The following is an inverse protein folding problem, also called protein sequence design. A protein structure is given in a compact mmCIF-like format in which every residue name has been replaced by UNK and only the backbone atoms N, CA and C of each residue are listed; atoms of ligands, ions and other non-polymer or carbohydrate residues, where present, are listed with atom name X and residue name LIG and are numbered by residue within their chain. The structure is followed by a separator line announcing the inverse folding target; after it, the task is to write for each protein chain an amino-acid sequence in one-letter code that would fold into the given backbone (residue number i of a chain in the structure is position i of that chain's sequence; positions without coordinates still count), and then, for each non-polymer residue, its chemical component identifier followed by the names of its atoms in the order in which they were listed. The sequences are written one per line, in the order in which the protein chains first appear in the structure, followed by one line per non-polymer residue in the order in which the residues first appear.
data_IF_059963561078
#
_entry.id   IF_059963561078
#
_cell.length_a   1.000
_cell.length_b   1.000
_cell.length_c   1.000
_cell.angle_alpha   90.00
_cell.angle_beta   90.00
_cell.angle_gamma   90.00
#
_symmetry.space_group_name_H-M   'P 1'
#
loop_
_entity.id
_entity.type
_entity.pdbx_description
1 polymer ?
#
# COMPACT_ATOMS: atom_id res chain seq x y z
N UNK A 1 -28.78 19.33 25.44
CA UNK A 1 -28.19 18.36 24.74
C UNK A 1 -26.71 18.41 25.27
N UNK A 2 -26.14 17.26 25.99
CA UNK A 2 -24.62 17.06 25.95
C UNK A 2 -23.91 17.17 24.98
N UNK A 3 -23.16 17.72 24.99
CA UNK A 3 -21.76 18.08 23.79
C UNK A 3 -21.28 17.00 23.29
N UNK A 4 -20.95 16.27 23.01
CA UNK A 4 -20.34 14.79 22.34
C UNK A 4 -19.36 15.29 22.59
N UNK A 5 -18.55 14.29 23.69
CA UNK A 5 -17.22 13.92 23.45
C UNK A 5 -15.90 14.56 22.54
N UNK A 6 -15.17 14.99 22.98
CA UNK A 6 -14.36 15.25 21.75
C UNK A 6 -13.82 13.94 21.77
N UNK A 7 -12.62 13.45 20.37
CA UNK A 7 -12.09 11.90 20.26
C UNK A 7 -10.83 12.69 20.45
N UNK A 8 -10.10 11.42 21.01
CA UNK A 8 -8.54 12.04 21.27
C UNK A 8 -7.78 11.24 20.52
N UNK A 9 -6.79 11.84 19.94
CA UNK A 9 -5.93 11.24 19.20
C UNK A 9 -4.25 11.50 19.59
N UNK A 10 -3.72 10.20 19.84
CA UNK A 10 -2.51 10.45 19.81
C UNK A 10 -1.28 10.15 19.03
N UNK A 11 -0.64 10.77 18.76
CA UNK A 11 0.34 10.86 17.37
C UNK A 11 1.68 10.64 18.15
N UNK A 12 2.89 9.57 17.67
CA UNK A 12 4.09 9.24 18.30
C UNK A 12 4.84 9.36 16.66
N UNK A 13 5.94 10.12 17.04
CA UNK A 13 6.65 10.68 15.56
C UNK A 13 7.43 11.32 16.10
N UNK A 14 8.91 11.51 15.92
CA UNK A 14 10.02 11.83 16.82
C UNK A 14 10.26 13.26 15.77
N UNK A 15 9.74 12.82 13.86
CA UNK A 15 10.51 14.21 13.24
C UNK A 15 9.19 15.39 13.34
N UNK A 16 9.66 16.33 14.00
CA UNK A 16 9.07 17.72 14.40
C UNK A 16 8.00 18.07 12.76
N UNK A 17 8.75 17.61 11.31
CA UNK A 17 8.43 18.30 10.08
C UNK A 17 7.27 17.34 9.79
N UNK A 18 7.06 15.73 9.99
CA UNK A 18 6.30 15.31 10.12
C UNK A 18 5.24 15.02 11.16
N UNK A 19 5.30 15.70 12.43
CA UNK A 19 4.19 15.65 13.42
C UNK A 19 3.32 16.77 13.22
N UNK A 20 3.81 18.07 12.76
CA UNK A 20 3.37 18.90 11.64
C UNK A 20 2.32 18.39 10.63
N UNK A 21 2.78 18.27 9.76
CA UNK A 21 2.15 17.68 8.62
C UNK A 21 1.34 16.55 9.09
N UNK A 22 0.96 15.82 9.89
CA UNK A 22 0.24 14.53 10.47
C UNK A 22 -0.84 15.35 11.16
N UNK A 23 -0.22 16.39 12.26
CA UNK A 23 -0.98 17.02 13.14
C UNK A 23 -2.52 17.82 11.59
N UNK A 24 -1.71 18.52 10.73
CA UNK A 24 -2.31 19.68 9.63
C UNK A 24 -3.52 18.53 9.14
N UNK A 25 -2.77 17.24 8.71
CA UNK A 25 -3.76 16.35 8.10
C UNK A 25 -5.17 15.74 8.88
N UNK A 26 -5.19 15.19 10.15
CA UNK A 26 -5.55 14.39 10.92
C UNK A 26 -6.46 15.72 12.11
N UNK A 27 -6.21 16.74 12.51
CA UNK A 27 -6.54 18.42 13.49
C UNK A 27 -7.56 18.35 12.73
N UNK A 28 -8.88 18.67 13.46
CA UNK A 28 -9.73 19.75 13.29
C UNK A 28 -10.67 19.73 14.54
N UNK A 29 -11.71 20.48 14.62
CA UNK A 29 -12.10 21.22 16.00
C UNK A 29 -13.18 19.96 16.73
N UNK A 30 -13.46 18.66 15.92
CA UNK A 30 -13.79 17.68 16.42
C UNK A 30 -12.72 16.73 17.25
N UNK A 31 -11.53 16.53 17.10
CA UNK A 31 -10.59 16.10 17.78
C UNK A 31 -9.39 16.89 18.40
N UNK A 32 -8.97 15.86 19.82
CA UNK A 32 -7.65 16.95 20.84
C UNK A 32 -6.99 15.90 20.13
N UNK A 33 -5.80 16.76 19.81
CA UNK A 33 -4.50 15.72 19.11
C UNK A 33 -3.72 16.02 20.31
N UNK A 34 -3.27 14.78 20.74
CA UNK A 34 -1.62 15.14 21.89
C UNK A 34 -0.67 14.51 20.91
N UNK A 35 0.96 15.21 21.00
CA UNK A 35 2.16 14.54 20.19
C UNK A 35 3.01 14.61 21.00
N UNK A 36 3.64 13.45 20.37
CA UNK A 36 4.34 12.76 21.54
C UNK A 36 6.05 12.51 20.66
N UNK A 37 6.65 12.36 20.89
CA UNK A 37 8.55 12.13 20.52
C UNK A 37 9.09 11.07 20.45
N UNK A 38 8.88 10.30 21.81
CA UNK A 38 8.72 9.23 21.76
C UNK A 38 7.98 8.10 22.18
N UNK A 39 9.01 6.90 22.17
CA UNK A 39 8.00 5.37 22.96
C UNK A 39 7.82 5.49 24.52
N UNK A 40 8.87 5.80 25.14
CA UNK A 40 8.45 6.28 26.52
C UNK A 40 7.27 7.22 26.79
N UNK A 41 7.16 8.39 26.14
CA UNK A 41 6.31 9.25 26.37
C UNK A 41 5.12 8.24 25.89
N UNK A 42 4.98 8.25 25.04
CA UNK A 42 3.48 7.43 24.21
C UNK A 42 3.04 6.67 25.64
N UNK A 43 3.48 5.78 26.01
CA UNK A 43 3.20 4.96 27.32
C UNK A 43 2.90 5.64 28.18
N UNK A 44 3.60 6.63 29.22
CA UNK A 44 3.27 7.56 29.73
C UNK A 44 2.19 7.66 29.50
N UNK A 45 2.02 8.83 28.62
CA UNK A 45 0.18 9.48 27.65
C UNK A 45 -0.94 8.15 28.25
N UNK A 46 -0.64 7.17 27.60
CA UNK A 46 -1.87 6.23 27.79
C UNK A 46 -1.96 5.67 29.37
N UNK A 47 -0.73 5.99 29.92
CA UNK A 47 -1.41 5.60 31.53
C UNK A 47 -1.96 6.77 31.99
N UNK A 48 -2.00 7.95 31.78
CA UNK A 48 -2.29 8.73 32.22
C UNK A 48 -3.49 9.56 31.61
N UNK A 49 -3.84 8.99 30.44
CA UNK A 49 -5.01 9.61 29.94
C UNK A 49 -5.63 8.33 28.89
N UNK A 50 -6.88 8.52 28.44
CA UNK A 50 -7.44 7.37 27.49
C UNK A 50 -7.75 8.16 26.11
N UNK A 51 -7.09 7.04 24.74
CA UNK A 51 -7.32 8.03 23.81
C UNK A 51 -8.10 6.86 22.94
N UNK A 52 -8.88 7.64 21.48
CA UNK A 52 -9.65 6.55 20.57
C UNK A 52 -9.16 6.40 19.78
N UNK A 53 -7.62 6.92 19.63
CA UNK A 53 -7.17 6.51 18.42
C UNK A 53 -5.57 6.31 18.64
N UNK A 54 -4.00 5.50 18.34
CA UNK A 54 -2.93 6.14 18.51
C UNK A 54 -2.65 6.14 16.66
N UNK A 55 -1.49 6.67 16.43
CA UNK A 55 -0.97 6.55 15.26
C UNK A 55 0.93 6.70 15.52
N UNK A 56 1.22 5.64 15.18
CA UNK A 56 2.39 5.47 15.62
C UNK A 56 3.69 4.99 14.82
N UNK A 57 4.77 5.55 14.66
CA UNK A 57 5.93 5.67 13.72
C UNK A 57 6.85 4.42 14.50
N UNK A 58 7.54 3.41 13.55
CA UNK A 58 8.23 2.43 13.79
C UNK A 58 9.53 3.04 14.67
N UNK A 59 10.40 3.81 13.66
CA UNK A 59 11.92 4.51 14.13
C UNK A 59 11.28 5.59 15.58
N UNK A 60 11.49 5.42 16.37
CA UNK A 60 11.52 6.18 17.35
C UNK A 60 12.95 6.34 18.48
N UNK A 61 13.21 7.29 18.85
CA UNK A 61 14.86 7.96 19.18
C UNK A 61 15.06 6.31 20.43
N UNK A 62 14.38 6.05 21.28
CA UNK A 62 14.39 5.89 22.73
C UNK A 62 13.99 4.32 22.73
N UNK A 63 12.87 3.89 21.74
CA UNK A 63 12.66 2.38 21.71
C UNK A 63 11.97 2.18 19.96
N UNK A 64 11.66 0.55 19.95
CA UNK A 64 11.24 0.46 18.36
C UNK A 64 9.58 0.51 18.65
N UNK A 65 9.14 1.20 17.37
CA UNK A 65 7.59 1.50 17.81
C UNK A 65 7.13 -0.24 17.84
N UNK A 66 7.57 -1.04 17.45
CA UNK A 66 7.44 -2.83 17.88
C UNK A 66 7.37 -3.38 19.35
N UNK A 67 8.54 -2.47 19.99
CA UNK A 67 8.39 -2.39 21.46
C UNK A 67 7.14 -1.64 22.27
N UNK A 68 6.72 -0.43 21.72
CA UNK A 68 5.54 0.12 22.07
C UNK A 68 4.51 -0.61 22.04
N UNK A 69 3.84 -1.16 20.55
CA UNK A 69 3.06 -2.24 19.79
C UNK A 69 2.94 -3.45 21.07
N UNK A 70 4.08 -4.20 21.41
CA UNK A 70 4.01 -5.17 22.06
C UNK A 70 3.23 -4.93 23.65
N UNK A 71 4.03 -3.77 24.35
CA UNK A 71 3.84 -3.19 25.64
C UNK A 71 2.31 -2.40 25.45
N UNK A 72 1.83 -2.10 24.82
CA UNK A 72 0.21 -2.08 24.49
C UNK A 72 -0.67 -3.30 24.19
N UNK A 73 0.17 -4.04 23.58
CA UNK A 73 -0.84 -5.31 23.46
C UNK A 73 -0.76 -6.52 24.82
N UNK A 74 0.10 -6.17 25.39
CA UNK A 74 0.11 -7.21 26.70
C UNK A 74 -0.49 -6.07 27.70
N UNK A 75 -0.79 -5.43 27.53
CA UNK A 75 -1.64 -4.33 28.80
C UNK A 75 -2.90 -4.47 28.58
N UNK A 76 -4.18 -5.59 29.28
CA UNK A 76 -5.10 -5.65 29.23
C UNK A 76 -5.85 -4.18 29.03
N UNK A 77 -5.81 -3.41 29.40
CA UNK A 77 -6.55 -2.33 29.62
C UNK A 77 -6.55 -1.13 28.06
N UNK A 78 -5.87 -1.60 27.34
CA UNK A 78 -5.48 -0.85 25.73
C UNK A 78 -5.39 -2.33 24.34
N UNK A 79 -6.24 -3.57 25.12
CA UNK A 79 -6.56 -4.62 24.27
C UNK A 79 -7.39 -3.86 23.12
N UNK A 80 -8.46 -3.34 22.99
CA UNK A 80 -9.58 -2.53 22.18
C UNK A 80 -8.86 -1.25 21.53
N UNK A 81 -7.62 -0.65 22.11
CA UNK A 81 -7.10 1.26 21.53
C UNK A 81 -6.80 0.40 20.15
N UNK A 82 -7.77 1.57 18.81
CA UNK A 82 -7.08 1.35 17.89
C UNK A 82 -5.62 2.00 17.40
N UNK A 83 -4.94 1.34 16.81
CA UNK A 83 -3.36 1.51 16.07
C UNK A 83 -3.17 1.60 14.79
N UNK A 84 -2.85 2.77 14.39
CA UNK A 84 -2.41 2.96 12.61
C UNK A 84 -0.78 2.78 13.08
N UNK A 85 -0.66 2.22 12.56
CA UNK A 85 1.06 2.15 12.16
C UNK A 85 1.37 2.71 10.92
N UNK A 86 2.40 4.22 10.79
CA UNK A 86 2.37 4.99 10.03
C UNK A 86 3.83 5.19 9.61
N UNK A 87 4.49 4.33 9.12
CA UNK A 87 5.74 4.52 9.16
C UNK A 87 6.83 4.78 7.31
N UNK A 88 7.39 5.14 7.38
CA UNK A 88 8.73 5.32 6.18
C UNK A 88 9.59 4.33 6.03
N UNK A 89 9.45 3.19 6.90
CA UNK A 89 10.28 1.76 7.16
C UNK A 89 9.65 0.96 5.89
N UNK A 90 11.13 0.56 5.16
CA UNK A 90 10.96 -0.38 4.62
C UNK A 90 10.67 -2.07 5.17
N UNK A 91 9.42 -2.31 5.74
CA UNK A 91 9.57 -3.90 5.99
C UNK A 91 9.16 -5.26 5.55
N UNK A 92 9.95 -6.24 6.38
CA UNK A 92 10.22 -7.27 5.72
C UNK A 92 8.86 -8.00 5.71
N UNK A 93 8.86 -9.29 5.40
CA UNK A 93 7.81 -10.18 5.06
C UNK A 93 7.24 -10.66 6.61
N UNK A 94 8.28 -10.72 7.20
CA UNK A 94 7.97 -11.42 8.87
C UNK A 94 7.10 -10.43 9.72
N UNK A 95 7.96 -9.17 9.24
CA UNK A 95 7.97 -7.41 10.22
C UNK A 95 6.19 -7.39 9.70
N UNK A 96 6.06 -7.03 8.63
CA UNK A 96 4.67 -7.11 8.08
C UNK A 96 3.33 -8.05 8.88
N UNK A 97 3.75 -9.47 8.37
CA UNK A 97 3.02 -10.38 9.44
C UNK A 97 2.89 -10.19 10.70
N UNK A 98 3.94 -9.87 11.86
CA UNK A 98 3.94 -9.50 12.95
C UNK A 98 3.23 -8.13 13.28
N UNK A 99 3.35 -7.22 12.38
CA UNK A 99 2.62 -5.82 12.51
C UNK A 99 0.75 -5.77 12.42
N UNK A 100 0.48 -6.95 11.87
CA UNK A 100 -0.84 -7.46 11.90
C UNK A 100 -1.56 -7.71 12.53
N UNK A 101 -1.15 -8.48 13.36
CA UNK A 101 -1.56 -8.82 14.54
C UNK A 101 -1.50 -8.03 15.85
N UNK A 102 -0.69 -7.21 16.03
CA UNK A 102 -0.32 -6.10 16.62
C UNK A 102 -1.24 -4.68 16.74
N UNK A 103 -1.64 -4.53 15.35
CA UNK A 103 -1.68 -3.25 14.65
C UNK A 103 -3.20 -3.25 14.15
N UNK A 104 -4.22 -2.33 14.20
CA UNK A 104 -4.96 -2.66 13.84
C UNK A 104 -5.38 -2.26 12.40
N UNK A 105 -4.48 -1.02 11.62
CA UNK A 105 -4.29 -1.02 10.31
C UNK A 105 -2.55 -0.71 10.29
N UNK A 106 -1.46 -1.22 8.93
CA UNK A 106 -0.52 -0.68 8.73
C UNK A 106 -0.75 0.36 7.38
N UNK A 107 -0.22 1.46 7.71
CA UNK A 107 0.16 3.05 6.21
C UNK A 107 1.66 2.94 5.88
N UNK A 108 1.95 2.64 4.88
CA UNK A 108 3.72 2.46 4.68
C UNK A 108 3.75 3.91 4.09
N UNK A 109 4.59 4.67 4.44
CA UNK A 109 4.52 6.13 4.24
C UNK A 109 4.72 6.17 3.06
N UNK A 110 4.38 6.32 1.56
CA UNK A 110 4.63 6.89 0.04
C UNK A 110 3.39 7.94 -0.49
N UNK A 111 3.35 8.19 -1.26
CA UNK A 111 2.35 9.19 -2.25
C UNK A 111 1.07 9.32 -1.72
N UNK A 112 0.65 8.45 -1.53
CA UNK A 112 -1.07 8.12 -1.35
C UNK A 112 -1.05 8.30 0.25
N UNK A 113 -0.08 8.16 0.76
CA UNK A 113 -0.14 7.78 2.31
C UNK A 113 -0.95 8.88 3.55
N UNK A 114 -0.64 9.87 2.87
CA UNK A 114 -2.11 11.06 3.63
C UNK A 114 -3.54 10.61 3.59
N UNK A 115 -4.03 10.70 2.42
CA UNK A 115 -5.35 10.04 2.13
C UNK A 115 -5.95 9.04 2.69
N UNK A 116 -4.52 7.76 3.06
CA UNK A 116 -4.96 6.84 3.45
C UNK A 116 -4.61 6.66 5.05
N UNK A 117 -3.92 7.27 5.90
CA UNK A 117 -4.16 7.83 6.85
C UNK A 117 -5.13 8.67 7.48
N UNK A 118 -5.35 9.36 6.50
CA UNK A 118 -6.90 10.45 7.53
C UNK A 118 -8.22 8.79 6.86
N UNK A 119 -8.41 8.51 6.44
CA UNK A 119 -9.08 7.27 5.67
C UNK A 119 -9.01 6.30 6.72
N UNK A 120 -7.96 5.81 7.32
CA UNK A 120 -7.73 4.81 8.41
C UNK A 120 -8.43 5.20 9.77
N UNK A 121 -7.78 6.30 10.00
CA UNK A 121 -8.18 7.56 11.14
C UNK A 121 -9.63 7.70 11.83
N UNK A 122 -10.29 8.24 10.31
CA UNK A 122 -11.29 8.71 10.30
C UNK A 122 -12.55 7.36 11.04
N UNK A 123 -11.90 6.19 10.30
CA UNK A 123 -12.94 5.11 10.66
C UNK A 123 -12.87 4.65 12.04
N UNK A 124 -11.39 4.62 12.41
CA UNK A 124 -11.62 4.42 14.16
C UNK A 124 -11.97 5.47 14.87
N UNK A 125 -11.79 6.81 14.75
CA UNK A 125 -12.31 7.73 15.44
C UNK A 125 -13.60 8.06 15.15
N UNK A 126 -14.41 7.57 14.51
CA UNK A 126 -16.15 7.27 14.12
C UNK A 126 -16.32 8.81 13.36
N UNK A 127 -15.47 9.30 12.51
CA UNK A 127 -16.12 10.95 12.23
C UNK A 127 -16.92 10.36 10.87
N UNK A 128 -17.61 11.26 10.69
CA UNK A 128 -18.89 11.26 9.71
C UNK A 128 -18.04 12.39 8.98
N UNK A 129 -17.47 11.52 7.39
CA UNK A 129 -16.63 12.33 6.19
C UNK A 129 -17.55 13.43 5.59
N UNK A 130 -18.71 13.61 5.83
CA UNK A 130 -19.52 14.82 5.31
C UNK A 130 -19.55 16.18 6.49
N UNK A 131 -18.91 15.83 7.63
CA UNK A 131 -18.18 17.31 8.27
C UNK A 131 -16.53 17.24 8.90
N UNK A 132 -16.08 16.44 7.63
CA UNK A 132 -14.73 17.06 6.97
C UNK A 132 -15.10 18.06 6.32
N UNK A 133 -13.42 19.22 6.17
CA UNK A 133 -13.50 19.84 5.67
C UNK A 133 -13.83 19.76 3.86
N UNK A 134 -13.76 20.43 2.86
CA UNK A 134 -14.10 19.85 1.94
C UNK A 134 -13.09 19.23 1.27
N UNK A 135 -11.95 20.37 1.55
CA UNK A 135 -10.59 19.44 0.75
C UNK A 135 -10.11 17.84 1.18
N UNK A 136 -10.47 17.56 2.69
CA UNK A 136 -10.30 16.28 2.87
C UNK A 136 -11.21 15.54 2.49
N UNK A 137 -12.48 15.56 2.44
CA UNK A 137 -13.87 15.12 1.86
C UNK A 137 -12.94 14.32 0.53
N UNK A 138 -12.73 15.57 -0.52
CA UNK A 138 -11.91 15.39 -1.93
C UNK A 138 -10.75 14.07 -1.69
N UNK A 139 -10.03 14.38 -0.93
CA UNK A 139 -8.86 13.37 -0.81
C UNK A 139 -9.50 12.16 -0.57
N UNK A 140 -10.78 11.75 0.13
CA UNK A 140 -11.02 10.44 0.43
C UNK A 140 -11.96 10.52 -1.08
N UNK A 141 -12.86 10.70 -1.26
CA UNK A 141 -13.28 10.16 -2.45
C UNK A 141 -12.34 10.32 -4.01
N UNK A 142 -11.34 10.77 -3.96
CA UNK A 142 -10.39 10.29 -5.07
C UNK A 142 -9.43 9.03 -4.59
N UNK A 143 -9.24 9.06 -3.33
CA UNK A 143 -8.66 7.43 -3.03
C UNK A 143 -9.61 6.17 -3.00
N UNK A 144 -10.72 6.63 -2.40
CA UNK A 144 -11.74 5.56 -2.75
C UNK A 144 -12.02 5.23 -4.45
N UNK A 145 -12.22 6.35 -5.07
CA UNK A 145 -12.36 5.85 -6.33
C UNK A 145 -11.32 5.51 -7.26
N UNK A 146 -9.80 5.93 -6.55
CA UNK A 146 -8.62 4.91 -6.90
C UNK A 146 -8.27 3.83 -6.44
N UNK A 147 -8.94 3.34 -5.57
CA UNK A 147 -9.06 1.63 -5.16
C UNK A 147 -10.28 1.27 -6.08
N UNK A 148 -11.56 1.69 -6.12
CA UNK A 148 -12.64 1.17 -6.96
C UNK A 148 -11.73 0.29 -8.35
N UNK A 149 -11.07 1.19 -8.90
CA UNK A 149 -10.34 1.00 -10.35
C UNK A 149 -9.67 0.24 -10.20
N UNK A 150 -9.22 -0.43 -9.16
CA UNK A 150 -7.99 -1.87 -8.98
C UNK A 150 -9.00 -2.91 -8.72
N UNK A 151 -10.39 -2.53 -8.14
CA UNK A 151 -10.61 -3.86 -7.38
C UNK A 151 -11.29 -4.65 -7.69
N UNK A 152 -11.12 -5.97 -7.91
CA UNK A 152 -11.47 -6.89 -8.80
C UNK A 152 -10.91 -7.46 -9.99
N UNK A 153 -10.59 -5.86 -10.19
CA UNK A 153 -9.56 -6.35 -11.67
C UNK A 153 -8.02 -7.94 -11.54
N UNK A 154 -8.28 -8.50 -12.50
CA UNK A 154 -7.42 -9.95 -12.65
C UNK A 154 -6.11 -9.66 -13.33
N UNK A 155 -4.73 -9.45 -12.45
CA UNK A 155 -4.01 -9.41 -12.70
C UNK A 155 -3.10 -10.97 -12.72
N UNK A 156 -2.38 -10.93 -14.10
CA UNK A 156 -1.23 -11.64 -13.82
C UNK A 156 0.03 -11.42 -13.93
N UNK A 157 1.03 -11.64 -12.41
CA UNK A 157 1.95 -11.45 -12.49
C UNK A 157 3.38 -12.70 -12.72
N UNK A 158 4.04 -12.39 -13.47
CA UNK A 158 5.08 -13.07 -13.84
C UNK A 158 6.43 -12.95 -13.71
N UNK A 159 7.00 -13.98 -12.82
CA UNK A 159 8.43 -13.31 -12.24
C UNK A 159 9.50 -14.79 -11.65
N UNK A 160 9.98 -15.20 -12.07
CA UNK A 160 10.90 -16.86 -12.04
C UNK A 160 11.40 -16.35 -10.04
N UNK A 161 11.69 -15.55 -9.83
CA UNK A 161 12.15 -15.31 -8.18
C UNK A 161 10.54 -15.07 -7.35
N UNK A 162 10.45 -16.49 -6.91
CA UNK A 162 9.06 -16.60 -5.41
C UNK A 162 8.76 -15.06 -4.67
N UNK A 163 9.69 -14.37 -4.41
CA UNK A 163 10.14 -13.00 -3.60
C UNK A 163 9.51 -12.33 -3.98
N UNK A 164 9.48 -12.02 -5.46
CA UNK A 164 9.25 -10.77 -6.16
C UNK A 164 7.39 -10.56 -6.62
N UNK A 165 7.22 -11.93 -6.63
CA UNK A 165 6.07 -12.62 -7.13
C UNK A 165 5.36 -12.08 -5.46
N UNK A 166 5.74 -12.85 -4.20
CA UNK A 166 5.18 -12.62 -3.29
C UNK A 166 5.62 -10.97 -2.90
N UNK A 167 5.97 -10.18 -2.96
CA UNK A 167 6.16 -8.70 -3.24
C UNK A 167 5.16 -7.98 -3.79
N UNK A 168 5.02 -8.18 -4.94
CA UNK A 168 3.97 -7.68 -5.84
C UNK A 168 2.39 -8.05 -5.43
N UNK A 169 1.99 -9.36 -5.19
CA UNK A 169 0.83 -9.87 -5.20
C UNK A 169 0.82 -8.90 -3.75
N UNK A 170 1.50 -9.02 -2.95
CA UNK A 170 1.35 -8.37 -1.70
C UNK A 170 0.67 -7.44 -1.53
N UNK A 171 0.77 -6.28 -2.31
CA UNK A 171 0.71 -4.66 -2.95
C UNK A 171 -0.58 -4.72 -3.43
N UNK A 172 -0.80 -5.71 -4.86
CA UNK A 172 -2.11 -5.79 -5.38
C UNK A 172 -3.29 -6.29 -4.89
N UNK A 173 -2.83 -7.43 -4.32
CA UNK A 173 -4.16 -7.90 -3.41
C UNK A 173 -4.77 -6.97 -1.86
N UNK A 174 -4.04 -6.09 -1.68
CA UNK A 174 -4.11 -5.41 -0.55
C UNK A 174 -5.10 -3.75 -1.19
N UNK A 175 -5.07 -3.67 -2.56
CA UNK A 175 -5.47 -3.06 -3.23
C UNK A 175 -7.45 -3.70 -3.92
N UNK A 176 -7.28 -5.16 -3.31
CA UNK A 176 -8.60 -5.98 -3.79
C UNK A 176 -8.55 -6.34 -5.19
N UNK A 177 -7.23 -6.51 -5.86
CA UNK A 177 -7.01 -7.12 -7.11
C UNK A 177 -7.02 -8.68 -6.92
N UNK A 178 -7.62 -9.21 -7.99
CA UNK A 178 -7.34 -10.53 -8.21
C UNK A 178 -5.96 -10.92 -8.73
N UNK A 179 -4.83 -11.48 -7.97
CA UNK A 179 -3.48 -11.71 -8.56
C UNK A 179 -3.75 -13.49 -8.79
N UNK A 180 -3.02 -13.64 -10.13
CA UNK A 180 -2.68 -14.87 -10.78
C UNK A 180 -1.52 -14.86 -10.67
N UNK A 181 -0.62 -15.93 -10.95
CA UNK A 181 0.88 -15.85 -10.57
C UNK A 181 1.25 -17.16 -11.74
N UNK A 182 2.21 -16.47 -12.48
CA UNK A 182 3.39 -17.78 -13.11
C UNK A 182 4.57 -17.92 -12.85
N UNK A 183 5.67 -19.09 -12.97
CA UNK A 183 7.06 -18.78 -12.71
C UNK A 183 8.10 -18.66 -14.07
N UNK A 184 6.94 -18.87 -15.11
CA UNK A 184 7.88 -19.18 -16.51
C UNK A 184 6.85 -18.37 -17.48
N UNK A 185 7.36 -18.09 -18.49
CA UNK A 185 7.14 -17.53 -19.70
C UNK A 185 5.88 -18.53 -20.24
N UNK A 186 6.12 -19.90 -20.22
CA UNK A 186 5.34 -20.70 -20.69
C UNK A 186 4.17 -21.19 -19.97
N UNK A 187 4.12 -21.25 -18.50
CA UNK A 187 3.17 -20.82 -17.56
C UNK A 187 2.28 -19.86 -17.39
N UNK A 188 2.76 -18.67 -17.90
CA UNK A 188 1.96 -17.51 -18.00
C UNK A 188 1.21 -17.39 -19.56
N UNK A 189 1.45 -18.20 -20.51
CA UNK A 189 1.03 -18.61 -22.21
C UNK A 189 -0.14 -19.37 -21.45
N UNK A 190 -0.28 -20.52 -20.80
CA UNK A 190 -1.04 -21.34 -20.36
C UNK A 190 -2.09 -20.76 -19.40
N UNK A 191 -1.65 -20.15 -18.38
CA UNK A 191 -2.29 -19.49 -17.80
C UNK A 191 -3.70 -18.37 -18.50
N UNK A 192 -2.73 -17.40 -19.05
CA UNK A 192 -3.96 -16.46 -20.20
C UNK A 192 -4.81 -17.47 -20.72
N UNK A 193 -4.67 -18.69 -21.25
CA UNK A 193 -5.20 -19.28 -22.21
C UNK A 193 -6.66 -20.12 -21.24
N UNK A 194 -6.74 -20.76 -19.46
CA UNK A 194 -7.38 -20.89 -18.89
C UNK A 194 -8.27 -19.61 -18.00
N UNK A 195 -7.60 -18.43 -18.56
CA UNK A 195 -8.26 -17.36 -17.64
C UNK A 195 -8.38 -16.12 -18.27
N UNK A 196 -9.42 -16.10 -19.23
CA UNK A 196 -9.92 -15.50 -20.57
C UNK A 196 -9.93 -13.96 -20.11
N UNK A 197 -10.06 -13.54 -19.01
CA UNK A 197 -10.70 -12.40 -18.20
C UNK A 197 -9.60 -11.59 -17.54
N UNK A 198 -7.99 -11.93 -17.57
CA UNK A 198 -6.83 -11.63 -17.38
C UNK A 198 -7.12 -10.35 -18.30
N UNK A 199 -7.08 -8.53 -16.85
CA UNK A 199 -7.06 -7.46 -16.84
C UNK A 199 -5.81 -6.82 -17.98
N UNK A 200 -4.52 -7.54 -16.76
CA UNK A 200 -3.19 -7.07 -16.98
C UNK A 200 -2.19 -7.88 -16.81
N UNK A 201 -1.32 -7.70 -17.31
CA UNK A 201 0.32 -8.53 -16.72
C UNK A 201 0.97 -7.71 -16.85
N UNK A 202 1.40 -8.10 -15.52
CA UNK A 202 3.25 -7.96 -15.24
C UNK A 202 4.29 -8.91 -15.62
N UNK A 203 5.28 -8.76 -16.42
CA UNK A 203 6.06 -9.40 -17.14
C UNK A 203 7.52 -9.12 -16.59
N UNK A 204 8.36 -10.12 -15.68
CA UNK A 204 9.87 -9.83 -15.80
C UNK A 204 10.20 -10.37 -16.78
N UNK A 205 11.18 -9.37 -17.43
CA UNK A 205 12.50 -9.72 -18.56
C UNK A 205 12.90 -10.55 -18.23
N UNK A 206 13.83 -10.90 -17.44
CA UNK A 206 14.89 -11.66 -17.28
C UNK A 206 14.48 -13.16 -16.46
N UNK A 207 13.75 -14.33 -17.28
CA UNK A 207 13.66 -15.17 -17.02
C UNK A 207 14.19 -16.34 -17.73
N UNK A 208 14.33 -17.30 -17.26
CA UNK A 208 15.16 -18.75 -17.67
C UNK A 208 14.10 -19.61 -19.12
N UNK A 209 14.98 -20.18 -19.70
CA UNK A 209 14.32 -20.29 -20.74
C UNK A 209 13.81 -19.75 -21.34
N UNK A 210 12.35 -19.22 -21.30
CA UNK A 210 11.99 -18.00 -22.09
C UNK A 210 11.61 -17.02 -21.42
N UNK A 211 12.56 -16.29 -22.19
CA UNK A 211 12.45 -14.80 -21.46
C UNK A 211 10.93 -13.61 -21.65
N UNK A 212 11.24 -12.67 -21.09
CA UNK A 212 9.76 -11.90 -21.20
C UNK A 212 9.89 -11.32 -22.57
N UNK A 213 11.09 -10.78 -23.15
CA UNK A 213 10.74 -10.41 -24.74
C UNK A 213 9.82 -11.68 -25.30
N UNK A 214 10.38 -12.92 -25.29
CA UNK A 214 9.99 -14.08 -26.14
C UNK A 214 8.22 -14.13 -25.72
N UNK A 215 8.33 -14.25 -24.51
CA UNK A 215 6.66 -14.44 -24.06
C UNK A 215 5.78 -13.64 -24.54
N UNK A 216 6.11 -12.54 -24.67
CA UNK A 216 5.43 -11.10 -24.57
C UNK A 216 5.12 -11.07 -26.46
N UNK A 217 5.87 -11.77 -27.07
CA UNK A 217 6.03 -11.68 -28.46
C UNK A 217 5.03 -12.66 -28.61
N UNK A 218 5.16 -13.91 -28.60
CA UNK A 218 4.29 -14.94 -28.12
C UNK A 218 2.29 -14.80 -27.93
N UNK A 219 2.50 -13.93 -26.89
CA UNK A 219 1.05 -13.35 -26.38
C UNK A 219 0.88 -12.73 -27.63
N UNK A 220 1.55 -11.80 -28.50
CA UNK A 220 1.05 -11.13 -29.20
C UNK A 220 0.30 -11.88 -29.95
N UNK A 221 0.88 -12.84 -30.61
CA UNK A 221 0.39 -13.64 -31.82
C UNK A 221 -0.88 -13.96 -31.66
N UNK A 222 -1.23 -14.34 -30.30
CA UNK A 222 -2.97 -14.36 -30.49
C UNK A 222 -3.77 -13.55 -30.71
N UNK A 223 -4.36 -12.90 -31.66
CA UNK A 223 -5.50 -12.14 -31.68
C UNK A 223 -6.22 -11.49 -30.43
N UNK A 224 -6.91 -12.59 -29.10
CA UNK A 224 -7.90 -12.12 -28.43
C UNK A 224 -6.82 -11.49 -27.32
N UNK A 225 -5.14 -11.36 -27.28
CA UNK A 225 -4.11 -11.01 -26.49
C UNK A 225 -3.92 -9.02 -27.13
N UNK A 226 -3.86 -8.92 -28.09
CA UNK A 226 -3.54 -7.83 -28.74
C UNK A 226 -3.59 -6.45 -28.36
N UNK A 227 -4.82 -6.52 -27.18
CA UNK A 227 -4.96 -5.40 -26.32
C UNK A 227 -4.93 -5.41 -24.75
N UNK A 228 -4.54 -6.66 -24.36
CA UNK A 228 -4.51 -6.94 -23.20
C UNK A 228 -3.22 -6.09 -22.48
N UNK A 229 -3.04 -4.83 -21.74
CA UNK A 229 -1.98 -4.22 -21.08
C UNK A 229 -1.03 -5.62 -20.84
N UNK A 230 0.39 -4.62 -20.95
CA UNK A 230 1.76 -5.75 -21.02
C UNK A 230 2.43 -4.65 -19.82
N UNK A 231 2.61 -4.98 -19.09
CA UNK A 231 4.16 -3.84 -18.02
C UNK A 231 5.06 -4.86 -17.81
N UNK A 232 6.10 -4.50 -18.76
CA UNK A 232 7.50 -4.80 -18.53
C UNK A 232 8.39 -4.62 -17.34
N UNK A 233 8.71 -5.79 -16.62
CA UNK A 233 9.60 -5.05 -15.38
C UNK A 233 10.99 -5.24 -15.78
N UNK A 234 11.77 -4.59 -15.23
CA UNK A 234 13.35 -4.95 -16.11
C UNK A 234 14.41 -4.31 -14.86
N UNK A 235 15.19 -5.21 -14.63
CA UNK A 235 16.29 -4.94 -13.73
C UNK A 235 17.47 -3.62 -14.78
N UNK A 236 17.34 -3.34 -15.83
CA UNK A 236 18.08 -3.02 -16.68
C UNK A 236 17.28 -1.84 -17.12
N UNK A 237 17.77 -0.43 -16.96
CA UNK A 237 17.16 1.20 -17.40
C UNK A 237 18.14 1.65 -18.17
N UNK A 238 18.69 1.25 -18.91
CA UNK A 238 19.53 1.74 -19.90
C UNK A 238 18.68 1.96 -21.58
N UNK A 239 19.59 3.18 -22.32
CA UNK A 239 18.70 3.76 -23.21
C UNK A 239 18.86 2.81 -24.35
N UNK A 240 17.79 2.47 -24.60
CA UNK A 240 17.20 1.28 -25.48
C UNK A 240 16.52 -0.19 -25.12
N UNK A 241 16.73 0.14 -23.96
CA UNK A 241 15.75 -1.30 -22.66
C UNK A 241 14.28 -1.00 -23.13
N UNK A 242 14.03 0.37 -23.34
CA UNK A 242 12.66 0.83 -23.18
C UNK A 242 11.96 0.34 -24.66
N UNK A 243 12.62 0.86 -25.72
CA UNK A 243 12.31 0.49 -26.79
C UNK A 243 12.09 -1.33 -27.18
N UNK A 244 13.36 -1.93 -26.87
CA UNK A 244 12.92 -3.49 -26.90
C UNK A 244 11.97 -3.93 -26.06
N UNK A 245 11.56 -3.59 -25.15
CA UNK A 245 10.14 -3.89 -24.66
C UNK A 245 9.28 -3.59 -25.29
N UNK A 246 9.06 -2.27 -26.04
CA UNK A 246 7.88 -2.19 -26.54
C UNK A 246 8.09 -2.66 -28.18
N UNK A 247 8.93 -2.77 -28.96
CA UNK A 247 8.98 -3.58 -30.31
C UNK A 247 8.29 -4.95 -29.60
N UNK A 248 8.97 -5.58 -28.48
CA UNK A 248 7.92 -6.94 -27.74
C UNK A 248 7.10 -7.45 -27.96
N UNK A 249 5.94 -5.84 -27.50
CA UNK A 249 4.74 -5.78 -27.26
C UNK A 249 4.41 -5.44 -26.03
N UNK A 250 5.19 -5.11 -25.27
CA UNK A 250 5.18 -4.60 -23.75
C UNK A 250 3.99 -2.96 -24.07
N UNK A 251 3.25 -2.73 -23.32
CA UNK A 251 2.35 -1.75 -22.98
C UNK A 251 2.92 -0.16 -22.52
N UNK A 252 3.69 -0.94 -21.62
CA UNK A 252 4.47 -0.01 -20.26
C UNK A 252 6.22 -0.72 -19.59
N UNK A 253 6.91 0.03 -19.73
CA UNK A 253 8.19 -0.85 -18.77
C UNK A 253 8.24 -0.05 -17.49
N UNK A 254 8.73 -0.92 -16.25
CA UNK A 254 9.24 -0.62 -15.12
C UNK A 254 11.00 -0.36 -14.66
N UNK A 255 11.19 0.18 -13.93
CA UNK A 255 12.59 -0.83 -13.72
C UNK A 255 12.78 -1.13 -12.34
N UNK A 256 13.18 -2.25 -12.14
CA UNK A 256 13.25 -3.07 -10.63
C UNK A 256 14.15 -2.51 -10.25
N UNK A 257 14.41 -2.19 -8.68
CA UNK A 257 13.26 -1.97 -7.83
C UNK A 257 11.96 -1.79 -8.34
N UNK A 258 10.93 -2.39 -8.22
CA UNK A 258 9.62 -1.82 -8.72
C UNK A 258 9.15 -0.60 -7.31
N UNK A 259 9.21 0.05 -7.50
CA UNK A 259 7.82 1.13 -6.74
C UNK A 259 6.54 1.42 -6.97
N UNK A 260 6.14 1.01 -5.41
CA UNK A 260 4.97 0.69 -5.31
C UNK A 260 3.92 1.63 -6.45
N UNK A 261 4.06 3.02 -5.92
CA UNK A 261 3.19 4.01 -6.27
C UNK A 261 3.05 4.66 -8.02
N UNK A 262 4.57 3.55 -8.18
CA UNK A 262 4.53 3.96 -10.15
C UNK A 262 3.99 3.32 -10.22
N UNK A 263 3.60 1.64 -9.92
CA UNK A 263 3.04 0.82 -10.20
C UNK A 263 1.59 0.33 -10.35
N UNK A 264 0.93 1.17 -9.37
CA UNK A 264 -0.30 1.54 -8.86
C UNK A 264 -0.65 2.57 -9.87
N UNK A 265 -0.18 3.36 -10.38
CA UNK A 265 -0.21 4.79 -11.43
C UNK A 265 -0.62 4.05 -12.69
N UNK A 266 0.46 3.46 -12.72
CA UNK A 266 0.50 2.49 -14.57
C UNK A 266 -0.86 1.29 -14.51
N UNK A 267 -0.84 0.90 -13.33
CA UNK A 267 -2.26 0.08 -13.46
C UNK A 267 -3.42 0.55 -13.59
N UNK A 268 -3.62 1.91 -12.96
CA UNK A 268 -5.15 2.93 -12.98
C UNK A 268 -5.19 3.15 -14.07
N UNK A 269 -3.52 3.24 -14.79
CA UNK A 269 -3.82 3.99 -16.20
C UNK A 269 -4.32 3.11 -17.33
N UNK A 270 -3.96 1.84 -17.16
CA UNK A 270 -3.98 0.74 -18.36
C UNK A 270 -5.73 0.12 -18.24
N UNK A 271 -6.05 0.15 -16.87
CA UNK A 271 -7.71 -0.35 -16.56
C UNK A 271 -8.25 0.30 -17.03
N UNK A 272 -7.93 2.01 -17.03
CA UNK A 272 -9.41 2.69 -17.21
C UNK A 272 -9.32 2.97 -18.84
N UNK A 273 -8.49 2.28 -19.66
CA UNK A 273 -8.53 2.29 -20.72
C UNK A 273 -9.59 1.14 -21.53
#
# INVERSE_FOLDING_TARGET
MPTPRRKKLLIVEDNPAEQISICALLGHTDIDVEVVDSGGAALAALERESFDCVVLDLRLPDMTGFQVLETIHRTEKFSELPIVVFTGKDLSPEEDARLRTLARSVVVKDVESPERLLDETALFLHRVVSNLPPEKQKMLDNLHRSDEALAGAKVLVIDDDVRNIFALSSVLERRGMVVLTAGTGREAIDTLAKTPDISIVLMDIMMPEMDGYETMQVIRQNPQYHRLPIIALTAKAMKGDREKCLEAGASEYMAKPVNTDQLLSGLRTWLHR
#
